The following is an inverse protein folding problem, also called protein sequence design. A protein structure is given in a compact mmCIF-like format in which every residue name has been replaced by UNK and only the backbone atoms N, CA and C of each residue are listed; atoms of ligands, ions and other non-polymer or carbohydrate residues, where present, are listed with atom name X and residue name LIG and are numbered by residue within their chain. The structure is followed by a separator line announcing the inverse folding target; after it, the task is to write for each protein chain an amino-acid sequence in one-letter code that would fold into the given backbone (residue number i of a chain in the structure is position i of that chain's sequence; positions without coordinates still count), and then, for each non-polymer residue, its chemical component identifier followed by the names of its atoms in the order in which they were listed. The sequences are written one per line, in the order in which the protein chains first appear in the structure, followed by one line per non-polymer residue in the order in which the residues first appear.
data_IF_243976314080
#
_entry.id   IF_243976314080
#
_cell.length_a   1.000
_cell.length_b   1.000
_cell.length_c   1.000
_cell.angle_alpha   90.00
_cell.angle_beta   90.00
_cell.angle_gamma   90.00
#
_symmetry.space_group_name_H-M   'P 1'
#
loop_
_entity.id
_entity.type
_entity.pdbx_description
1 polymer ?
#
# COMPACT_ATOMS: atom_id res chain seq x y z
N UNK A 1 7.58 -29.91 -13.04
CA UNK A 1 8.00 -29.48 -12.45
C UNK A 1 8.52 -28.95 -11.56
N UNK A 2 8.35 -29.48 -12.02
CA UNK A 2 8.75 -29.23 -11.85
C UNK A 2 9.11 -29.27 -10.58
N UNK A 3 9.46 -29.17 -11.47
CA UNK A 3 9.91 -28.55 -10.73
C UNK A 3 9.86 -28.91 -10.18
N UNK A 4 9.52 -28.66 -10.71
CA UNK A 4 9.81 -28.31 -10.26
C UNK A 4 9.59 -27.77 -9.19
N UNK A 5 10.04 -27.71 -9.79
CA UNK A 5 10.14 -27.61 -8.62
C UNK A 5 9.71 -27.36 -8.24
N UNK A 6 9.36 -26.47 -8.65
CA UNK A 6 10.13 -26.28 -7.43
C UNK A 6 9.17 -26.14 -7.82
N UNK A 7 8.88 -26.32 -7.43
CA UNK A 7 8.78 -25.93 -7.09
C UNK A 7 8.90 -25.60 -6.22
N UNK A 8 8.64 -25.66 -6.36
CA UNK A 8 8.20 -24.68 -5.23
C UNK A 8 8.27 -24.58 -5.34
N UNK A 9 8.23 -24.48 -5.75
CA UNK A 9 8.53 -23.60 -5.70
C UNK A 9 8.19 -23.09 -5.66
N UNK A 10 7.90 -22.93 -6.43
CA UNK A 10 7.36 -22.19 -7.01
C UNK A 10 7.15 -21.97 -6.13
N UNK A 11 6.92 -21.62 -6.42
CA UNK A 11 6.19 -20.81 -5.66
C UNK A 11 6.59 -20.68 -5.21
N UNK A 12 6.61 -20.37 -5.30
CA UNK A 12 6.58 -19.31 -4.59
C UNK A 12 7.54 -18.38 -5.05
N UNK A 13 8.41 -19.29 -5.48
CA UNK A 13 8.84 -18.18 -5.11
C UNK A 13 8.96 -17.79 -5.97
N UNK A 14 8.35 -17.12 -6.98
CA UNK A 14 8.23 -16.34 -7.85
C UNK A 14 7.94 -15.42 -7.37
N UNK A 15 8.33 -15.09 -6.62
CA UNK A 15 7.91 -14.61 -6.19
C UNK A 15 7.51 -13.02 -5.94
N UNK A 16 7.53 -13.57 -6.73
CA UNK A 16 7.24 -12.34 -5.78
C UNK A 16 7.52 -10.97 -6.40
N UNK A 17 8.50 -11.04 -6.73
CA UNK A 17 8.95 -9.94 -6.79
C UNK A 17 8.41 -9.15 -8.10
N UNK A 18 7.80 -10.16 -9.04
CA UNK A 18 7.49 -9.74 -10.20
C UNK A 18 5.76 -9.45 -10.31
N UNK A 19 5.55 -9.47 -9.78
CA UNK A 19 4.14 -9.32 -9.55
C UNK A 19 3.72 -7.30 -10.09
N UNK A 20 2.84 -7.36 -11.38
CA UNK A 20 2.91 -5.78 -11.53
C UNK A 20 1.53 -5.81 -12.09
N UNK A 21 0.55 -7.04 -11.65
CA UNK A 21 -0.73 -6.78 -12.03
C UNK A 21 -1.47 -7.58 -11.02
N UNK A 22 -2.75 -7.65 -10.45
CA UNK A 22 -3.28 -8.68 -10.10
C UNK A 22 -4.73 -8.35 -10.07
N UNK A 23 -5.77 -8.76 -9.92
CA UNK A 23 -7.53 -8.75 -9.77
C UNK A 23 -7.40 -9.44 -8.20
N UNK A 24 -7.89 -9.29 -7.73
CA UNK A 24 -8.67 -9.58 -6.25
C UNK A 24 -10.01 -9.77 -6.48
N UNK A 25 -10.88 -10.62 -6.55
CA UNK A 25 -12.26 -10.97 -6.75
C UNK A 25 -12.76 -10.69 -4.77
N UNK A 26 -14.17 -10.83 -5.24
CA UNK A 26 -14.93 -10.22 -4.28
C UNK A 26 -14.93 -11.64 -3.06
N UNK A 27 -14.68 -11.12 -1.56
CA UNK A 27 -14.41 -12.37 -0.84
C UNK A 27 -12.65 -12.40 -0.21
N UNK A 28 -12.22 -12.33 -1.09
CA UNK A 28 -10.50 -12.32 -1.27
C UNK A 28 -10.12 -11.15 -0.56
N UNK A 29 -10.69 -11.31 0.54
CA UNK A 29 -10.05 -10.58 1.97
C UNK A 29 -8.87 -10.51 2.40
N UNK A 30 -8.91 -11.67 2.74
CA UNK A 30 -7.42 -12.03 3.26
C UNK A 30 -5.85 -12.01 2.46
N UNK A 31 -6.45 -12.54 0.63
CA UNK A 31 -5.59 -12.48 -0.12
C UNK A 31 -5.17 -11.22 -0.23
N UNK A 32 -6.00 -9.83 0.20
CA UNK A 32 -5.84 -8.49 -0.66
C UNK A 32 -4.45 -7.92 0.34
N UNK A 33 -5.55 -8.20 1.40
CA UNK A 33 -4.57 -7.89 3.02
C UNK A 33 -3.04 -8.60 2.63
N UNK A 34 -3.31 -9.90 2.77
CA UNK A 34 -1.85 -10.43 2.36
C UNK A 34 -0.50 -9.78 1.57
N UNK A 35 -1.57 -9.62 0.04
CA UNK A 35 -0.68 -8.96 -0.86
C UNK A 35 -0.37 -7.80 -0.43
N UNK A 36 -1.05 -6.05 -0.04
CA UNK A 36 -0.57 -5.36 0.58
C UNK A 36 0.25 -5.35 1.72
N UNK A 37 0.12 -6.11 2.70
CA UNK A 37 0.93 -6.24 3.57
C UNK A 37 2.26 -6.54 3.32
N UNK A 38 2.43 -7.59 2.04
CA UNK A 38 3.92 -7.43 1.32
C UNK A 38 4.05 -6.85 0.66
N UNK A 39 3.90 -5.76 0.57
CA UNK A 39 4.02 -4.23 -0.34
C UNK A 39 4.78 -3.69 0.82
N UNK A 40 4.02 -3.09 1.59
CA UNK A 40 3.89 -2.48 2.95
C UNK A 40 5.70 -2.90 3.26
N UNK A 41 6.00 -4.09 3.81
CA UNK A 41 6.99 -4.90 4.33
C UNK A 41 8.15 -4.75 3.30
N UNK A 42 7.96 -4.30 2.09
CA UNK A 42 9.36 -3.90 1.10
C UNK A 42 9.73 -3.01 1.52
N UNK A 43 9.25 -1.81 1.69
CA UNK A 43 9.85 -0.53 2.33
C UNK A 43 11.15 -0.62 3.20
N UNK A 44 11.99 -0.21 2.84
CA UNK A 44 12.86 0.33 3.86
C UNK A 44 13.31 1.62 4.35
N UNK A 45 12.39 2.43 3.44
CA UNK A 45 13.10 4.11 4.06
C UNK A 45 11.67 4.44 4.43
N UNK A 46 10.79 4.61 3.08
CA UNK A 46 9.29 5.16 3.74
C UNK A 46 7.82 5.15 2.37
N UNK A 47 7.17 5.24 2.75
CA UNK A 47 5.70 4.75 2.26
C UNK A 47 5.05 5.85 2.06
N UNK A 48 4.72 6.03 0.89
CA UNK A 48 3.70 7.37 0.70
C UNK A 48 2.33 6.44 0.85
N UNK A 49 1.53 6.76 1.56
CA UNK A 49 -0.02 6.52 0.60
C UNK A 49 -1.21 7.59 0.24
N UNK A 50 -1.63 7.50 -0.70
CA UNK A 50 -2.74 8.12 -0.85
C UNK A 50 -3.78 7.45 -1.42
N UNK A 51 -4.78 8.06 -0.13
CA UNK A 51 -6.00 7.36 -0.30
C UNK A 51 -7.30 8.44 0.42
N UNK A 52 -7.88 8.80 -0.17
CA UNK A 52 -9.52 9.41 0.59
C UNK A 52 -9.83 8.89 1.66
N UNK A 53 -10.17 7.93 2.10
CA UNK A 53 -10.48 7.20 3.28
C UNK A 53 -10.23 6.20 3.53
N UNK A 54 -9.03 7.01 4.83
CA UNK A 54 -8.49 6.19 5.77
C UNK A 54 -8.94 6.17 6.72
N UNK A 55 -8.79 5.54 7.37
CA UNK A 55 -9.23 5.12 9.14
C UNK A 55 -8.31 4.32 9.48
N UNK A 56 -9.09 3.78 10.77
CA UNK A 56 -7.90 3.09 11.94
C UNK A 56 -7.35 1.51 11.38
N UNK A 57 -8.17 0.90 10.11
CA UNK A 57 -8.18 0.32 9.74
C UNK A 57 -6.83 -0.04 8.60
N UNK A 58 -6.93 1.42 8.16
CA UNK A 58 -5.96 1.70 7.13
C UNK A 58 -4.29 1.67 7.92
N UNK A 59 -4.67 2.08 9.27
CA UNK A 59 -2.91 2.34 9.97
C UNK A 59 -3.12 0.99 10.45
N UNK A 60 -4.09 -0.27 10.81
CA UNK A 60 -3.77 -2.00 10.79
C UNK A 60 -3.10 -2.65 9.94
N UNK A 61 -2.90 -1.75 8.95
CA UNK A 61 -2.29 -2.27 7.52
C UNK A 61 -1.24 -1.80 7.83
N UNK A 62 -0.80 -0.61 8.03
CA UNK A 62 0.58 0.35 7.78
C UNK A 62 1.60 -0.44 9.18
N UNK A 63 0.95 -0.01 9.87
CA UNK A 63 1.50 -0.62 11.42
C UNK A 63 2.69 -2.38 10.95
N UNK A 64 2.15 -2.74 10.09
CA UNK A 64 2.95 -3.98 9.49
C UNK A 64 4.47 -3.46 8.61
N UNK A 65 4.66 -2.11 8.57
CA UNK A 65 5.74 -1.81 8.32
C UNK A 65 7.04 -2.19 8.87
N UNK A 66 8.24 -2.46 8.35
CA UNK A 66 9.52 -2.62 9.16
C UNK A 66 9.86 -1.28 9.94
N UNK A 67 10.52 -1.62 11.23
CA UNK A 67 11.25 -0.75 12.21
C UNK A 67 11.49 0.84 11.44
N UNK A 68 11.21 1.87 11.48
CA UNK A 68 12.29 2.88 11.11
C UNK A 68 11.86 3.40 9.57
N UNK A 69 11.02 2.85 9.03
CA UNK A 69 10.34 3.31 7.71
C UNK A 69 9.23 4.84 8.39
N UNK A 70 9.19 5.74 7.18
CA UNK A 70 8.48 6.56 7.16
C UNK A 70 7.21 6.51 7.06
N UNK A 71 6.32 6.98 7.07
CA UNK A 71 5.10 6.77 6.28
C UNK A 71 4.42 7.88 6.57
N UNK A 72 3.82 8.34 5.00
CA UNK A 72 3.10 9.62 5.08
C UNK A 72 1.50 9.11 4.00
N UNK A 73 0.16 9.64 4.66
CA UNK A 73 -0.96 9.32 3.96
C UNK A 73 -0.88 10.95 3.40
N UNK A 74 -1.79 11.11 2.43
CA UNK A 74 -2.09 11.95 1.58
C UNK A 74 -3.49 11.70 1.92
N UNK A 75 -4.63 12.49 2.33
CA UNK A 75 -5.60 12.00 1.93
C UNK A 75 -6.66 13.39 2.03
N UNK A 76 -8.16 13.57 1.37
CA UNK A 76 -8.89 14.41 0.81
C UNK A 76 -9.90 14.88 2.32
N UNK A 77 -9.57 13.56 3.65
CA UNK A 77 -10.19 13.53 4.62
C UNK A 77 -11.63 13.07 4.85
N UNK A 78 -12.03 12.62 3.94
CA UNK A 78 -13.01 11.76 3.68
C UNK A 78 -13.57 10.82 4.82
N UNK A 79 -12.22 9.95 4.99
CA UNK A 79 -12.59 8.38 5.96
C UNK A 79 -12.78 9.57 7.43
N UNK A 80 -12.88 8.16 8.61
CA UNK A 80 -12.65 8.78 9.96
C UNK A 80 -11.48 8.50 10.50
N UNK A 81 -10.35 8.68 10.02
CA UNK A 81 -9.13 8.86 10.60
C UNK A 81 -9.01 10.27 11.42
N UNK A 82 -8.72 9.88 12.75
CA UNK A 82 -8.25 11.16 13.68
C UNK A 82 -6.86 11.68 13.97
N UNK A 83 -6.94 12.66 14.62
CA UNK A 83 -5.81 12.82 15.48
C UNK A 83 -5.40 12.22 16.54
N UNK A 84 -6.28 11.76 16.88
CA UNK A 84 -6.04 10.62 18.44
C UNK A 84 -5.43 9.66 17.64
N UNK A 85 -6.16 8.86 16.61
CA UNK A 85 -5.67 7.81 16.11
C UNK A 85 -4.12 7.72 15.82
N UNK A 86 -3.58 9.02 14.88
CA UNK A 86 -2.26 9.24 14.58
C UNK A 86 -1.30 9.30 15.88
N UNK A 87 -1.89 9.86 16.83
CA UNK A 87 -1.11 10.07 17.83
C UNK A 87 -0.75 8.79 18.62
N UNK A 88 -2.34 7.47 18.66
CA UNK A 88 -1.49 6.75 18.88
C UNK A 88 -0.69 5.37 18.50
N UNK A 89 -0.89 5.79 17.04
CA UNK A 89 -0.25 4.67 15.99
C UNK A 89 1.51 5.41 16.71
N UNK A 90 1.92 6.54 16.60
CA UNK A 90 3.29 6.87 16.39
C UNK A 90 3.32 6.94 18.13
N UNK A 91 3.00 6.41 19.23
CA UNK A 91 3.55 6.53 20.24
C UNK A 91 3.89 4.49 20.52
N UNK A 92 3.77 3.88 19.57
CA UNK A 92 3.96 2.66 18.91
C UNK A 92 4.47 2.18 17.99
N UNK A 93 4.38 2.37 16.77
CA UNK A 93 5.03 2.84 15.91
C UNK A 93 5.62 3.57 14.97
N UNK A 94 5.69 4.93 15.23
CA UNK A 94 6.34 6.32 15.20
C UNK A 94 6.40 6.52 13.73
N UNK A 95 6.93 7.70 13.26
CA UNK A 95 6.86 8.44 12.05
C UNK A 95 6.06 8.46 11.26
N UNK A 96 4.56 8.57 11.49
CA UNK A 96 3.69 8.76 10.79
C UNK A 96 3.12 10.15 10.80
N UNK A 97 2.87 10.25 9.58
CA UNK A 97 2.57 12.38 9.12
C UNK A 97 1.35 11.51 8.17
N UNK A 98 0.46 12.81 8.14
CA UNK A 98 -0.51 12.73 7.50
C UNK A 98 -1.05 14.51 6.54
N UNK A 99 -1.08 14.41 5.30
CA UNK A 99 -0.99 15.67 4.91
C UNK A 99 -2.34 15.22 3.59
N UNK A 100 -2.92 16.91 3.70
CA UNK A 100 -4.37 16.97 3.39
C UNK A 100 -4.41 17.06 1.69
N UNK A 101 -5.08 16.24 1.15
CA UNK A 101 -4.87 16.81 -0.63
C UNK A 101 -5.85 16.87 -0.78
N UNK A 102 -6.53 17.60 -2.36
CA UNK A 102 -7.90 16.94 -2.90
C UNK A 102 -7.43 16.81 -4.19
N UNK A 103 -5.91 16.63 -4.70
CA UNK A 103 -5.45 16.43 -5.73
C UNK A 103 -5.98 14.84 -6.84
N UNK A 104 -6.13 14.41 -6.15
CA UNK A 104 -6.72 12.72 -6.50
C UNK A 104 -7.70 12.18 -6.36
N UNK A 105 -8.29 11.42 -6.87
CA UNK A 105 -9.45 10.58 -7.42
C UNK A 105 -9.01 9.10 -6.94
N UNK A 106 -7.67 8.42 -7.10
CA UNK A 106 -7.62 7.30 -7.10
C UNK A 106 -6.50 6.46 -6.33
N UNK A 107 -6.06 5.83 -5.90
CA UNK A 107 -5.19 5.48 -4.62
C UNK A 107 -3.94 5.23 -5.24
N UNK A 108 -2.87 5.25 -4.52
CA UNK A 108 -1.58 4.99 -4.51
C UNK A 108 -0.86 4.60 -3.80
N UNK A 109 -0.01 3.69 -3.80
CA UNK A 109 1.21 3.20 -2.50
C UNK A 109 2.22 3.19 -3.18
N UNK A 110 2.86 4.34 -2.70
CA UNK A 110 4.49 4.31 -2.91
C UNK A 110 5.83 4.21 -2.43
N UNK A 111 6.44 2.69 -2.43
CA UNK A 111 7.78 2.09 -1.75
C UNK A 111 8.95 2.63 -1.76
N UNK A 112 9.05 3.34 -1.23
CA UNK A 112 10.85 3.90 -0.91
C UNK A 112 10.90 4.84 -1.76
N UNK A 113 10.43 5.74 -3.06
CA UNK A 113 10.02 6.27 -3.39
C UNK A 113 10.72 6.26 -5.30
N UNK A 114 10.41 4.61 -5.20
CA UNK A 114 11.19 4.07 -6.56
C UNK A 114 9.89 2.93 -7.20
N UNK A 115 8.69 2.94 -6.50
CA UNK A 115 7.55 1.75 -6.83
C UNK A 115 6.56 2.22 -6.50
N UNK A 116 5.71 2.11 -7.44
CA UNK A 116 4.54 3.01 -7.65
C UNK A 116 3.57 2.02 -7.75
N UNK A 117 1.91 1.69 -7.03
CA UNK A 117 1.18 0.89 -7.64
C UNK A 117 0.15 1.73 -7.57
N UNK A 118 -0.78 1.19 -7.81
CA UNK A 118 -2.14 2.22 -8.55
C UNK A 118 -3.47 0.89 -7.90
N UNK A 119 -4.34 1.20 -6.66
CA UNK A 119 -4.95 0.21 -6.16
C UNK A 119 -6.24 0.78 -6.32
N UNK A 120 -7.11 -0.30 -7.16
CA UNK A 120 -8.66 -0.28 -7.01
C UNK A 120 -9.33 0.39 -6.35
N UNK A 121 -9.03 0.13 -5.06
CA UNK A 121 -9.96 -0.18 -3.83
C UNK A 121 -9.39 1.36 -2.85
N UNK A 122 -10.26 1.54 -1.42
CA UNK A 122 -9.29 1.91 -0.87
C UNK A 122 -9.14 0.96 0.25
N UNK A 123 -7.46 0.31 0.74
CA UNK A 123 -6.59 -0.59 1.23
C UNK A 123 -7.50 -0.73 2.32
N UNK A 124 -8.44 -0.13 3.05
CA UNK A 124 -9.23 -0.67 4.60
C UNK A 124 -10.23 -1.79 3.85
N UNK A 125 -11.07 -1.00 2.66
CA UNK A 125 -11.74 -2.26 1.81
C UNK A 125 -11.11 -3.32 0.82
N UNK A 126 -10.27 -3.07 0.82
CA UNK A 126 -9.42 -4.39 -0.10
C UNK A 126 -9.95 -5.83 -0.04
N UNK A 127 -10.85 -6.32 -1.06
CA UNK A 127 -10.88 -7.54 -1.25
C UNK A 127 -12.79 -7.56 -0.73
N UNK A 128 -13.18 -6.92 -0.54
CA UNK A 128 -14.56 -6.51 -0.22
C UNK A 128 -15.94 -6.61 -1.31
N UNK A 129 -14.80 -5.87 -2.28
CA UNK A 129 -15.69 -6.22 -3.67
C UNK A 129 -14.33 -6.13 -4.83
N UNK A 130 -14.38 -6.74 -5.82
CA UNK A 130 -13.63 -7.00 -6.55
C UNK A 130 -12.40 -5.79 -7.48
N UNK A 131 -11.59 -5.63 -6.94
CA UNK A 131 -10.62 -4.81 -7.95
C UNK A 131 -8.93 -5.07 -7.94
N UNK A 132 -8.74 -4.41 -8.86
CA UNK A 132 -7.12 -4.58 -9.55
C UNK A 132 -6.17 -3.81 -8.72
N UNK A 133 -4.89 -4.11 -8.68
CA UNK A 133 -3.87 -3.73 -8.35
C UNK A 133 -3.06 -3.40 -9.52
N UNK A 134 -1.97 -2.32 -10.05
CA UNK A 134 -1.19 -1.81 -10.83
C UNK A 134 0.09 -1.83 -10.83
N UNK A 135 1.05 -2.68 -10.65
CA UNK A 135 2.28 -1.39 -10.47
C UNK A 135 2.47 -0.43 -11.45
N UNK A 136 3.12 1.03 -11.47
CA UNK A 136 3.61 1.77 -12.38
C UNK A 136 4.98 1.82 -12.60
N UNK A 137 5.22 1.26 -14.08
CA UNK A 137 6.60 1.42 -14.29
C UNK A 137 7.72 2.50 -14.42
N UNK A 138 6.55 3.34 -15.29
CA UNK A 138 7.42 4.38 -16.19
C UNK A 138 8.25 6.01 -15.11
N UNK A 139 9.07 5.44 -15.10
CA UNK A 139 9.59 6.55 -14.40
C UNK A 139 9.47 7.93 -14.01
N UNK A 140 9.11 8.68 -15.61
CA UNK A 140 8.29 9.60 -15.78
C UNK A 140 7.53 10.34 -14.74
N UNK A 141 6.46 9.07 -14.72
CA UNK A 141 4.88 9.21 -13.82
C UNK A 141 5.55 8.85 -12.15
N UNK A 142 6.36 8.28 -12.33
CA UNK A 142 6.65 7.95 -10.86
C UNK A 142 7.31 9.18 -10.48
N UNK A 143 8.20 9.99 -10.94
CA UNK A 143 8.68 11.03 -10.08
C UNK A 143 7.56 11.96 -10.37
N UNK A 144 6.67 12.41 -11.13
CA UNK A 144 5.81 13.17 -11.32
C UNK A 144 4.98 13.49 -10.32
N UNK A 145 4.21 11.67 -9.37
CA UNK A 145 3.55 11.94 -8.76
C UNK A 145 4.14 12.16 -7.29
N UNK A 146 5.31 11.64 -6.99
CA UNK A 146 5.88 11.90 -5.79
C UNK A 146 6.28 13.53 -5.78
N UNK A 147 6.36 13.91 -7.20
CA UNK A 147 6.72 15.58 -6.62
C UNK A 147 5.34 16.27 -6.24
N UNK A 148 4.16 15.72 -6.67
CA UNK A 148 2.51 16.40 -5.89
C UNK A 148 2.37 15.75 -4.24
N UNK A 149 3.00 14.83 -4.36
CA UNK A 149 2.79 14.58 -2.57
C UNK A 149 4.08 14.57 -1.73
N UNK A 150 4.98 15.64 -2.40
CA UNK A 150 6.38 15.57 -1.29
C UNK A 150 6.26 16.78 -0.58
#
# INVERSE_FOLDING_TARGET
EIGSGLVGSEMCIRDSTEVKQNIFFNGQIYDAFSFIVGLIRKAKKKIILIDNYVDVYTLNILCKKNQGVDVVIATAGKGSLSAKDIIKFNAQYSKLSVKTTTDFHDRFLVIDKTEVYHIGASIKDAGKKSFGITKIEDKDLIQSLINKVR
#
